data_IF_607489238689
#
_entry.id   IF_607489238689
#
_cell.length_a   1.000
_cell.length_b   1.000
_cell.length_c   1.000
_cell.angle_alpha   90.00
_cell.angle_beta   90.00
_cell.angle_gamma   90.00
#
_symmetry.space_group_name_H-M   'P 1'
#
loop_
_entity.id
_entity.type
_entity.pdbx_description
1 polymer ?
#
# COMPACT_ATOMS: atom_id res chain seq x y z
N UNK A 1 14.04 12.35 -8.24
CA UNK A 1 12.85 13.08 -8.39
C UNK A 1 11.42 11.64 -8.36
N UNK A 2 11.67 10.76 -9.02
CA UNK A 2 10.05 9.64 -9.03
C UNK A 2 10.09 9.16 -7.59
N UNK A 3 10.91 8.61 -6.96
CA UNK A 3 10.53 8.46 -5.51
C UNK A 3 9.84 9.29 -4.63
N UNK A 4 10.08 10.53 -4.71
CA UNK A 4 9.60 11.74 -4.08
C UNK A 4 7.93 12.09 -4.56
N UNK A 5 7.92 11.61 -6.10
CA UNK A 5 6.44 12.10 -6.34
C UNK A 5 5.90 10.69 -6.19
N UNK A 6 6.02 9.37 -6.00
CA UNK A 6 5.67 8.03 -5.72
C UNK A 6 5.09 8.23 -3.86
N UNK A 7 6.37 9.00 -2.94
CA UNK A 7 6.00 9.05 -1.60
C UNK A 7 4.81 10.33 -1.73
N UNK A 8 4.60 11.13 -2.49
CA UNK A 8 3.46 12.73 -2.63
C UNK A 8 2.17 11.91 -2.70
N UNK A 9 2.56 11.11 -3.99
CA UNK A 9 1.36 10.27 -4.56
C UNK A 9 0.71 9.20 -3.75
N UNK A 10 1.81 8.75 -2.96
CA UNK A 10 0.69 7.31 -2.08
C UNK A 10 0.34 8.04 -0.63
N UNK A 11 0.78 8.79 0.15
CA UNK A 11 0.56 8.91 1.22
C UNK A 11 0.18 10.35 1.50
N UNK A 12 0.06 11.12 0.55
CA UNK A 12 -0.82 12.51 0.47
C UNK A 12 -1.80 12.53 -0.01
N UNK A 13 -1.92 12.24 -1.44
CA UNK A 13 -3.21 12.52 -2.17
C UNK A 13 -4.00 11.34 -2.24
N UNK A 14 -3.33 9.99 -2.46
CA UNK A 14 -4.38 8.94 -2.04
C UNK A 14 -5.30 8.83 -0.69
N UNK A 15 -4.30 8.72 0.79
CA UNK A 15 -5.66 9.15 1.83
C UNK A 15 -6.18 10.18 1.55
N UNK A 16 -5.86 11.23 1.32
CA UNK A 16 -7.28 12.47 1.41
C UNK A 16 -8.09 11.92 0.16
N UNK A 17 -7.92 11.32 -1.06
CA UNK A 17 -9.05 10.87 -2.01
C UNK A 17 -10.02 9.64 -1.05
N UNK A 18 -9.20 9.10 0.10
CA UNK A 18 -9.63 8.10 0.31
C UNK A 18 -11.03 8.87 1.78
N UNK A 19 -10.59 9.67 2.23
CA UNK A 19 -11.16 10.90 2.77
C UNK A 19 -12.54 11.92 1.83
N UNK A 20 -11.69 12.11 1.18
CA UNK A 20 -13.11 12.77 0.63
C UNK A 20 -13.66 11.36 0.24
N UNK A 21 -13.66 10.63 -0.84
CA UNK A 21 -14.27 9.84 -1.21
C UNK A 21 -15.59 8.79 -0.56
N UNK A 22 -14.77 8.74 0.71
CA UNK A 22 -15.84 8.13 1.96
C UNK A 22 -16.70 8.75 2.57
N UNK A 23 -16.41 10.53 2.94
CA UNK A 23 -17.21 11.45 2.68
C UNK A 23 -18.64 11.34 1.50
N UNK A 24 -18.40 11.27 0.43
CA UNK A 24 -19.23 11.46 -1.07
C UNK A 24 -19.97 10.39 -1.03
N UNK A 25 -19.49 9.13 -0.49
CA UNK A 25 -20.23 8.19 -0.54
C UNK A 25 -21.05 7.89 0.48
N UNK A 26 -20.85 8.60 1.65
CA UNK A 26 -21.69 8.29 2.74
C UNK A 26 -21.21 7.24 3.27
N UNK A 27 -20.18 6.37 3.67
CA UNK A 27 -19.58 5.32 4.12
C UNK A 27 -19.59 5.24 5.77
N UNK A 28 -19.81 3.84 6.53
CA UNK A 28 -19.88 4.14 7.72
C UNK A 28 -18.22 3.99 8.40
N UNK A 29 -18.29 4.88 9.36
CA UNK A 29 -16.81 5.40 10.06
C UNK A 29 -15.87 3.81 9.87
N UNK A 30 -16.28 3.19 10.43
CA UNK A 30 -14.99 2.10 10.15
C UNK A 30 -14.96 1.50 8.89
N UNK A 31 -15.33 1.62 7.95
CA UNK A 31 -15.25 0.90 6.41
C UNK A 31 -14.17 2.55 5.80
N UNK A 32 -14.66 3.54 6.17
CA UNK A 32 -14.14 5.12 5.86
C UNK A 32 -12.86 5.48 6.32
N UNK A 33 -12.43 4.35 7.69
CA UNK A 33 -11.28 4.37 8.00
C UNK A 33 -10.20 3.62 7.60
N UNK A 34 -10.79 2.08 7.34
CA UNK A 34 -10.42 0.83 6.43
C UNK A 34 -9.67 1.24 5.17
N UNK A 35 -10.56 2.21 4.10
CA UNK A 35 -10.50 2.77 3.44
C UNK A 35 -9.38 3.70 3.32
N UNK A 36 -9.33 4.64 4.19
CA UNK A 36 -8.26 5.37 4.26
C UNK A 36 -6.75 5.04 4.74
N UNK A 37 -6.71 3.91 5.46
CA UNK A 37 -5.58 3.02 6.17
C UNK A 37 -5.31 1.88 4.53
N UNK A 38 -5.98 1.96 3.86
CA UNK A 38 -5.90 0.83 2.30
C UNK A 38 -4.94 2.49 1.77
N UNK A 39 -5.55 3.27 1.62
CA UNK A 39 -4.69 4.27 0.82
C UNK A 39 -3.65 5.26 1.34
N UNK A 40 -3.67 4.68 2.40
CA UNK A 40 -1.85 4.72 2.94
C UNK A 40 -1.17 3.83 3.32
N UNK A 41 -1.78 2.73 2.72
CA UNK A 41 -0.07 1.72 2.63
C UNK A 41 0.73 1.98 1.88
N UNK A 42 2.14 1.40 1.59
CA UNK A 42 3.18 1.30 0.48
C UNK A 42 2.08 0.80 -0.84
N UNK A 43 3.22 1.00 -2.30
CA UNK A 43 3.25 0.05 -3.20
C UNK A 43 3.73 -1.28 -2.90
N UNK A 44 2.68 -2.25 -3.50
CA UNK A 44 2.59 -3.72 -3.40
C UNK A 44 1.96 -4.35 -4.17
N UNK A 45 1.99 -5.74 -4.02
CA UNK A 45 0.99 -6.67 -4.86
C UNK A 45 1.17 -6.76 -5.92
N UNK A 46 2.63 -6.95 -6.22
CA UNK A 46 3.38 -6.82 -7.38
C UNK A 46 3.58 -6.10 -8.54
N UNK A 47 3.60 -4.65 -8.09
CA UNK A 47 4.12 -3.42 -8.69
C UNK A 47 5.24 -3.71 -9.71
N UNK A 48 6.06 -4.12 -9.36
CA UNK A 48 7.31 -4.48 -9.98
C UNK A 48 6.89 -5.40 -11.20
N UNK A 49 6.50 -6.50 -11.15
CA UNK A 49 5.58 -7.15 -12.09
C UNK A 49 4.88 -6.69 -13.24
N UNK A 50 3.77 -6.08 -13.20
CA UNK A 50 3.55 -4.95 -14.01
C UNK A 50 4.16 -4.09 -14.72
N UNK A 51 5.55 -3.41 -13.80
CA UNK A 51 5.94 -2.37 -14.60
C UNK A 51 6.96 -3.29 -15.33
N UNK A 52 7.72 -4.71 -15.18
CA UNK A 52 8.21 -5.48 -16.01
C UNK A 52 7.19 -5.60 -17.25
N UNK A 53 5.61 -6.08 -17.24
CA UNK A 53 5.11 -6.85 -17.98
C UNK A 53 4.76 -5.62 -18.96
N UNK A 54 4.38 -4.02 -18.64
CA UNK A 54 3.88 -3.04 -19.09
C UNK A 54 5.13 -1.94 -20.01
N UNK A 55 6.48 -2.48 -19.59
CA UNK A 55 7.39 -1.75 -20.29
C UNK A 55 7.94 -0.65 -19.47
N UNK A 56 8.03 -0.53 -17.99
CA UNK A 56 8.14 0.09 -17.22
C UNK A 56 9.89 -0.14 -16.64
N UNK A 57 10.29 0.70 -15.93
CA UNK A 57 11.66 0.86 -15.14
C UNK A 57 11.00 -0.20 -14.00
N UNK A 58 11.79 -1.45 -14.35
CA UNK A 58 12.06 -2.43 -12.71
C UNK A 58 12.59 -2.08 -11.87
N UNK A 59 13.70 -1.31 -11.83
CA UNK A 59 14.77 -0.70 -10.95
C UNK A 59 14.02 0.06 -10.15
N UNK A 60 13.29 0.87 -10.53
CA UNK A 60 12.59 2.18 -10.09
C UNK A 60 11.10 1.40 -9.27
N UNK A 61 10.72 0.57 -9.70
CA UNK A 61 9.61 -0.28 -9.18
C UNK A 61 9.81 -0.35 -7.72
N UNK A 62 11.25 -1.57 -7.92
CA UNK A 62 12.14 -1.99 -6.60
C UNK A 62 11.82 -1.04 -5.60
N UNK A 63 12.49 -0.15 -5.95
CA UNK A 63 13.19 1.33 -5.27
C UNK A 63 11.97 1.75 -4.74
N UNK A 64 11.01 2.02 -4.91
CA UNK A 64 9.59 3.02 -4.49
C UNK A 64 8.91 2.11 -3.62
N UNK A 65 8.49 0.36 -4.13
CA UNK A 65 8.03 0.04 -3.22
C UNK A 65 9.13 0.24 -1.79
N UNK A 66 10.53 -0.01 -1.88
CA UNK A 66 11.18 -0.06 -0.56
C UNK A 66 11.04 0.96 0.21
N UNK A 67 11.37 2.31 -0.38
CA UNK A 67 11.10 3.46 0.35
C UNK A 67 9.57 3.68 0.95
N UNK A 68 8.63 3.20 -0.38
CA UNK A 68 7.23 3.64 0.57
C UNK A 68 7.12 2.79 1.79
N UNK A 69 7.26 1.62 1.55
CA UNK A 69 7.41 0.35 2.93
C UNK A 69 7.78 0.70 4.35
N UNK A 70 9.32 1.83 3.86
CA UNK A 70 9.95 2.22 4.86
C UNK A 70 9.37 3.65 5.32
N UNK A 71 8.58 4.38 4.79
CA UNK A 71 7.69 5.93 4.86
C UNK A 71 5.81 5.39 5.61
N UNK A 72 5.64 4.07 5.06
CA UNK A 72 4.38 3.79 5.66
C UNK A 72 4.34 3.23 7.09
N UNK A 73 5.62 3.18 7.53
CA UNK A 73 5.71 2.90 8.93
C UNK A 73 5.48 4.01 9.65
N UNK A 74 5.70 4.99 9.10
CA UNK A 74 4.90 6.59 10.04
C UNK A 74 3.50 7.12 9.01
N UNK A 75 3.49 6.92 7.83
CA UNK A 75 2.72 7.04 7.22
C UNK A 75 1.09 7.05 7.46
N UNK A 76 1.00 5.48 7.85
CA UNK A 76 -0.12 5.04 8.07
C UNK A 76 -0.71 5.10 9.87
N UNK A 77 -0.12 5.28 10.54
CA UNK A 77 -0.65 5.75 11.94
C UNK A 77 -0.94 7.22 11.91
N UNK A 78 0.11 7.92 11.11
CA UNK A 78 0.05 9.71 11.01
C UNK A 78 -2.11 9.92 10.21
N UNK A 79 -1.42 9.21 8.94
CA UNK A 79 -2.93 8.97 8.23
C UNK A 79 -4.05 8.63 9.23
N UNK A 80 -3.89 7.66 10.11
CA UNK A 80 -5.33 7.00 10.61
C UNK A 80 -5.57 8.10 11.69
N UNK A 81 -4.48 8.89 12.52
CA UNK A 81 -4.92 9.56 13.33
C UNK A 81 -5.60 10.59 13.15
N UNK A 82 -5.01 11.40 11.84
CA UNK A 82 -5.60 12.39 11.13
C UNK A 82 -7.18 12.27 10.81
N UNK A 83 -6.93 11.56 9.72
CA UNK A 83 -8.13 11.28 9.54
C UNK A 83 -9.23 10.46 10.19
N UNK A 84 -9.36 10.07 11.25
CA UNK A 84 -9.78 9.16 12.40
C UNK A 84 -10.55 10.79 13.11
N UNK A 85 -9.79 11.35 13.10
CA UNK A 85 -9.88 12.43 14.13
C UNK A 85 -11.58 13.18 13.10
N UNK A 86 -10.83 13.78 11.95
CA UNK A 86 -11.56 13.87 10.97
C UNK A 86 -13.15 13.53 10.93
N UNK A 87 -13.14 11.88 10.62
CA UNK A 87 -14.05 11.09 10.32
C UNK A 87 -15.05 11.30 11.89
N UNK A 88 -14.77 11.78 13.06
CA UNK A 88 -15.39 11.72 14.49
C UNK A 88 -15.02 10.10 15.08
N UNK A 89 -13.88 9.20 14.51
CA UNK A 89 -14.18 7.95 14.97
C UNK A 89 -13.37 7.58 16.16
N UNK A 90 -12.31 9.22 16.65
CA UNK A 90 -11.81 9.18 17.90
C UNK A 90 -12.63 9.03 19.08
N UNK A 91 -14.04 8.90 19.11
CA UNK A 91 -15.05 8.81 20.23
C UNK A 91 -15.96 7.43 20.49
N UNK A 92 -15.63 6.72 19.32
CA UNK A 92 -16.35 5.01 19.31
C UNK A 92 -15.24 4.41 18.78
N UNK A 93 -14.31 4.11 18.00
CA UNK A 93 -13.55 3.60 18.74
C UNK A 93 -11.46 3.92 18.98
N UNK A 94 -11.43 3.45 19.96
CA UNK A 94 -10.31 3.59 20.24
C UNK A 94 -9.20 2.89 19.03
N UNK A 95 -8.67 4.44 18.78
CA UNK A 95 -7.63 3.87 17.65
C UNK A 95 -6.64 3.64 18.45
N UNK A 96 -5.87 2.30 18.63
CA UNK A 96 -4.63 2.06 19.62
C UNK A 96 -3.59 2.59 19.21
N UNK A 97 -3.11 4.02 19.09
CA UNK A 97 -1.63 4.24 18.27
C UNK A 97 -0.74 3.79 18.84
N UNK A 98 -0.89 3.51 19.77
CA UNK A 98 0.63 2.95 20.01
C UNK A 98 1.04 1.56 19.74
N UNK A 99 -0.62 0.37 19.88
CA UNK A 99 -0.36 -0.66 19.09
C UNK A 99 -0.33 -0.68 17.49
N UNK A 100 -0.77 0.64 16.84
CA UNK A 100 -0.89 0.68 15.14
C UNK A 100 1.01 0.68 15.25
N UNK A 101 1.19 1.57 15.92
CA UNK A 101 3.16 2.03 16.14
C UNK A 101 3.47 0.92 16.41
N UNK A 102 3.83 0.08 17.31
CA UNK A 102 4.28 -1.01 17.76
C UNK A 102 4.13 -2.44 16.62
N UNK A 103 3.35 -2.51 15.85
CA UNK A 103 2.85 -3.65 15.01
C UNK A 103 3.47 -2.71 13.50
N UNK A 104 3.76 -1.32 13.44
CA UNK A 104 4.63 -0.94 12.05
C UNK A 104 5.99 -1.07 12.69
N UNK A 105 6.61 -0.90 14.20
CA UNK A 105 7.96 -0.77 14.00
C UNK A 105 8.61 -2.71 14.30
N UNK A 106 7.26 -3.45 14.39
CA UNK A 106 7.84 -4.67 14.25
C UNK A 106 7.68 -4.87 12.61
N UNK A 107 7.03 -4.55 12.43
CA UNK A 107 7.21 -4.55 10.24
C UNK A 107 8.60 -3.54 9.68
N UNK A 108 8.39 -2.86 9.98
CA UNK A 108 9.62 -2.02 9.73
C UNK A 108 11.46 -2.45 10.32
N UNK A 109 11.23 -3.04 11.28
CA UNK A 109 12.62 -3.47 11.90
C UNK A 109 13.10 -4.85 10.93
N UNK A 110 12.67 -5.73 10.40
CA UNK A 110 12.62 -6.59 9.90
C UNK A 110 12.98 -6.24 8.13
N UNK A 111 11.89 -5.33 7.69
CA UNK A 111 12.40 -5.04 6.77
C UNK A 111 13.65 -4.43 6.48
N UNK A 112 14.09 -3.02 7.89
CA UNK A 112 14.99 -2.05 7.36
C UNK A 112 16.45 -3.37 7.97
N UNK A 113 16.25 -4.45 8.51
CA UNK A 113 17.65 -5.19 8.91
C UNK A 113 18.16 -6.08 7.85
N UNK A 114 16.88 -6.60 6.42
CA UNK A 114 16.74 -7.09 5.61
C UNK A 114 17.55 -6.51 4.81
N UNK A 115 17.24 -5.07 4.17
CA UNK A 115 17.97 -4.37 3.43
C UNK A 115 19.16 -3.90 3.85
N UNK A 116 19.33 -3.88 5.08
CA UNK A 116 21.23 -3.65 5.19
C UNK A 116 21.92 -4.97 5.25
N UNK A 117 21.40 -5.95 5.31
CA UNK A 117 22.11 -6.97 5.05
C UNK A 117 22.05 -7.37 3.66
N UNK A 118 21.20 -7.20 2.73
CA UNK A 118 21.69 -6.51 1.23
C UNK A 118 22.80 -5.61 0.75
N UNK A 119 23.10 -4.22 1.55
CA UNK A 119 24.21 -3.24 1.60
C UNK A 119 25.07 -4.06 2.26
N UNK A 120 25.35 -4.50 3.29
CA UNK A 120 27.16 -5.28 3.32
C UNK A 120 27.21 -6.11 3.27
N UNK A 121 26.27 -7.78 2.98
CA UNK A 121 26.51 -8.96 2.66
C UNK A 121 26.19 -9.27 1.42
N UNK A 122 26.46 -8.90 -0.10
CA UNK A 122 26.06 -9.58 -0.78
C UNK A 122 26.27 -10.73 -1.06
N UNK A 123 27.03 -11.60 -0.90
CA UNK A 123 27.43 -13.18 -0.81
C UNK A 123 26.25 -13.74 -0.51
N UNK A 124 25.82 -13.05 1.09
CA UNK A 124 24.88 -14.05 2.00
C UNK A 124 23.39 -13.74 1.22
N UNK A 125 23.45 -12.81 1.01
CA UNK A 125 22.08 -11.93 0.11
C UNK A 125 21.61 -13.15 -1.54
N UNK A 126 22.51 -13.48 -2.35
CA UNK A 126 22.59 -14.39 -2.99
C UNK A 126 21.89 -15.69 -2.44
N UNK A 127 22.43 -16.29 -1.29
CA UNK A 127 22.22 -17.60 -0.99
C UNK A 127 20.85 -17.44 0.07
N UNK A 128 20.37 -16.36 0.60
CA UNK A 128 19.41 -16.13 1.05
C UNK A 128 17.99 -16.02 0.08
N UNK A 129 18.44 -14.78 -1.72
CA UNK A 129 17.69 -14.84 -1.92
C UNK A 129 17.09 -15.96 -2.95
N UNK A 130 17.82 -16.95 -3.36
CA UNK A 130 18.14 -18.81 -3.66
C UNK A 130 17.16 -19.22 -2.69
N UNK A 131 16.95 -18.92 -1.50
CA UNK A 131 16.00 -20.00 -0.52
C UNK A 131 15.09 -19.37 -0.76
N UNK A 132 14.66 -17.74 -0.45
CA UNK A 132 13.23 -17.58 -0.39
C UNK A 132 12.70 -16.84 -1.96
N UNK A 133 13.07 -16.88 -2.75
CA UNK A 133 12.48 -16.97 -4.03
C UNK A 133 11.55 -17.94 -4.37
N UNK A 134 11.81 -19.03 -3.99
CA UNK A 134 10.41 -20.33 -4.00
C UNK A 134 9.36 -19.75 -3.40
N UNK A 135 10.09 -19.62 -2.10
CA UNK A 135 8.79 -19.53 -0.33
C UNK A 135 8.06 -18.21 -0.68
N UNK A 136 8.71 -17.35 -1.71
CA UNK A 136 7.84 -16.36 -2.01
C UNK A 136 6.96 -16.25 -3.20
N UNK A 137 7.55 -17.02 -4.08
CA UNK A 137 6.54 -17.28 -5.22
C UNK A 137 5.09 -18.71 -4.82
N UNK A 138 5.45 -19.87 -3.64
CA UNK A 138 4.05 -19.88 -3.00
C UNK A 138 3.38 -19.36 -2.22
N UNK A 139 3.71 -18.25 -1.57
CA UNK A 139 3.20 -17.43 -0.71
C UNK A 139 2.22 -16.19 -1.14
N UNK A 140 2.44 -15.99 -2.86
CA UNK A 140 2.05 -14.90 -3.52
C UNK A 140 0.81 -15.60 -4.22
N UNK A 141 1.11 -17.29 -4.80
CA UNK A 141 0.01 -18.50 -5.38
C UNK A 141 -0.97 -18.62 -4.34
N UNK A 142 -0.48 -18.93 -3.08
CA UNK A 142 -1.44 -19.18 -1.93
C UNK A 142 -2.22 -18.07 -1.09
N UNK A 143 -1.67 -16.53 -1.74
CA UNK A 143 -2.09 -15.05 -1.51
C UNK A 143 -3.18 -14.65 -1.79
N UNK A 144 -3.01 -15.65 -3.84
CA UNK A 144 -4.05 -15.11 -4.62
C UNK A 144 -5.21 -16.06 -4.42
N UNK A 145 -4.90 -17.40 -4.05
CA UNK A 145 -5.49 -18.57 -3.90
C UNK A 145 -6.85 -18.22 -2.81
N UNK A 146 -6.16 -17.46 -1.54
CA UNK A 146 -6.69 -17.11 -0.62
C UNK A 146 -7.23 -15.85 -0.75
N UNK A 147 -7.22 -15.13 -1.29
CA UNK A 147 -7.88 -13.78 -1.49
C UNK A 147 -9.27 -13.72 -2.91
N UNK A 148 -9.05 -14.62 -3.76
CA UNK A 148 -10.14 -15.38 -4.33
C UNK A 148 -11.13 -16.20 -3.72
N UNK A 149 -10.94 -16.91 -3.00
CA UNK A 149 -11.79 -17.67 -1.82
C UNK A 149 -12.01 -17.25 -1.08
N UNK A 150 -11.73 -15.90 -0.23
CA UNK A 150 -12.29 -14.67 0.89
C UNK A 150 -12.44 -13.68 -0.14
N UNK A 151 -12.33 -13.47 -1.51
CA UNK A 151 -12.91 -12.11 -2.26
C UNK A 151 -14.39 -12.69 -2.61
N UNK A 152 -14.77 -14.21 -2.87
CA UNK A 152 -16.01 -14.35 -3.33
C UNK A 152 -16.95 -14.44 -1.94
N UNK A 153 -16.85 -14.42 -1.21
CA UNK A 153 -17.65 -14.57 -0.13
C UNK A 153 -17.86 -13.06 0.94
N UNK A 154 -16.98 -12.59 0.83
CA UNK A 154 -16.68 -10.96 1.19
C UNK A 154 -17.47 -10.08 -0.25
N UNK A 155 -17.19 -10.11 -1.32
CA UNK A 155 -18.61 -9.59 -2.32
C UNK A 155 -19.66 -9.73 -2.60
N UNK A 156 -19.97 -11.28 -1.71
CA UNK A 156 -21.35 -11.74 -2.44
C UNK A 156 -22.15 -11.16 -0.68
N UNK A 157 -21.30 -10.60 0.17
CA UNK A 157 -22.01 -10.15 1.55
C UNK A 157 -21.74 -8.32 1.87
N UNK A 158 -20.98 -7.58 0.71
CA UNK A 158 -20.55 -6.68 0.88
C UNK A 158 -21.63 -5.76 -0.08
N UNK A 159 -21.87 -4.70 0.90
CA UNK A 159 -22.80 -3.46 -0.17
C UNK A 159 -22.27 -3.21 -1.69
N UNK A 160 -22.86 -3.15 -2.69
CA UNK A 160 -22.37 -2.86 -3.76
C UNK A 160 -21.33 -1.37 -4.26
N UNK A 161 -21.97 -0.20 -3.06
CA UNK A 161 -21.39 0.57 -3.00
C UNK A 161 -19.94 0.94 -2.58
N UNK A 162 -19.51 -0.48 -1.89
CA UNK A 162 -18.04 -0.11 -1.32
C UNK A 162 -17.34 -0.72 -2.39
N UNK A 163 -17.94 -1.73 -3.22
CA UNK A 163 -17.01 -2.43 -4.33
C UNK A 163 -16.96 -1.12 -5.91
N UNK A 164 -17.91 -0.05 -5.85
CA UNK A 164 -17.87 0.75 -6.34
C UNK A 164 -16.92 1.74 -6.36
N UNK A 165 -16.50 2.03 -4.91
CA UNK A 165 -15.70 2.96 -4.22
C UNK A 165 -14.24 2.23 -4.34
N UNK A 166 -14.00 0.92 -4.04
CA UNK A 166 -12.91 0.24 -4.20
C UNK A 166 -12.38 0.23 -4.94
N UNK A 167 -12.67 -0.33 -6.41
CA UNK A 167 -12.65 -0.74 -7.58
C UNK A 167 -11.90 1.34 -8.37
N UNK A 168 -12.40 2.30 -7.99
CA UNK A 168 -11.94 3.83 -7.83
C UNK A 168 -10.96 3.99 -7.69
N UNK A 169 -9.74 3.30 -6.31
CA UNK A 169 -8.75 3.45 -5.58
C UNK A 169 -8.03 3.08 -6.80
N UNK A 170 -7.90 2.06 -7.78
CA UNK A 170 -6.39 1.70 -8.57
C UNK A 170 -6.70 2.89 -9.80
N UNK A 171 -7.74 3.27 -9.92
CA UNK A 171 -8.14 3.78 -11.26
C UNK A 171 -7.22 5.35 -10.96
N UNK A 172 -7.62 5.76 -9.77
CA UNK A 172 -7.38 7.36 -9.18
C UNK A 172 -5.58 7.17 -9.15
N UNK A 173 -5.72 6.20 -8.37
CA UNK A 173 -4.04 5.97 -8.03
C UNK A 173 -2.97 5.81 -9.36
N UNK A 174 -3.03 5.51 -10.16
CA UNK A 174 -3.29 5.14 -11.60
C UNK A 174 -2.83 6.66 -12.31
N UNK A 175 -3.90 6.79 -12.37
CA UNK A 175 -4.01 8.71 -13.34
C UNK A 175 -3.64 9.39 -12.19
N UNK A 176 -2.85 9.97 -10.54
CA UNK A 176 -2.09 10.73 -10.50
C UNK A 176 -1.13 10.54 -10.35
N UNK A 177 -0.70 8.96 -9.98
CA UNK A 177 0.99 8.69 -10.75
C UNK A 177 1.49 9.39 -11.90
N UNK A 178 0.44 8.89 -13.19
CA UNK A 178 0.90 9.37 -14.69
C UNK A 178 0.93 10.94 -14.87
N UNK A 179 0.20 11.64 -13.92
CA UNK A 179 0.13 13.10 -13.89
C UNK A 179 1.14 13.53 -13.46
N UNK A 180 1.65 13.32 -12.46
CA UNK A 180 2.41 13.51 -11.57
C UNK A 180 3.90 13.48 -12.05
N UNK A 181 4.07 12.25 -12.93
CA UNK A 181 4.98 11.50 -13.39
C UNK A 181 5.60 12.60 -14.76
N UNK A 182 4.26 12.86 -15.32
CA UNK A 182 4.35 13.97 -16.62
C UNK A 182 5.01 15.14 -16.27
N UNK A 183 3.83 15.48 -15.41
CA UNK A 183 4.63 17.08 -14.92
C UNK A 183 5.46 17.77 -14.74
N UNK A 184 6.78 16.12 -14.11
CA UNK A 184 8.07 16.20 -13.41
C UNK A 184 8.71 16.06 -14.91
N UNK A 185 8.44 15.85 -15.80
CA UNK A 185 9.04 15.48 -16.52
C UNK A 185 10.02 14.16 -16.97
N UNK A 186 9.47 13.08 -16.15
CA UNK A 186 10.03 11.94 -16.68
C UNK A 186 9.92 10.95 -17.24
N UNK A 187 10.76 10.23 -18.08
CA UNK A 187 11.33 9.59 -19.14
C UNK A 187 9.72 8.32 -19.00
N UNK A 188 9.35 7.99 -20.53
CA UNK A 188 8.21 6.80 -20.43
C UNK A 188 8.00 5.98 -19.80
N UNK A 189 9.18 4.92 -19.68
CA UNK A 189 9.23 3.85 -18.83
C UNK A 189 9.27 3.96 -17.33
N UNK A 190 9.22 5.17 -16.44
CA UNK A 190 9.87 5.86 -15.68
C UNK A 190 7.96 6.13 -14.78
N UNK A 191 7.12 6.90 -15.89
CA UNK A 191 6.50 7.40 -16.08
C UNK A 191 5.32 5.97 -15.53
N UNK A 192 5.40 5.09 -16.30
CA UNK A 192 4.79 3.84 -15.84
C UNK A 192 4.90 3.34 -14.87
N UNK A 193 6.19 3.43 -14.24
CA UNK A 193 6.04 2.45 -12.92
C UNK A 193 5.74 4.24 -11.84
N UNK A 194 5.73 4.87 -11.95
CA UNK A 194 5.22 5.53 -11.32
C UNK A 194 3.84 5.47 -10.77
N UNK A 195 3.26 5.64 -12.26
CA UNK A 195 1.98 5.37 -12.51
C UNK A 195 1.59 4.65 -11.47
N UNK A 196 2.38 2.70 -11.83
CA UNK A 196 1.58 1.39 -11.52
C UNK A 196 1.74 1.44 -10.04
N UNK A 197 3.14 1.92 -9.44
CA UNK A 197 3.27 1.75 -7.85
C UNK A 197 2.23 2.76 -6.93
N UNK A 198 2.04 3.90 -7.51
CA UNK A 198 0.86 4.87 -6.96
C UNK A 198 -0.77 3.94 -6.75
N UNK A 199 -0.61 3.41 -7.82
CA UNK A 199 -2.21 2.73 -7.98
C UNK A 199 -1.87 1.38 -7.43
N UNK A 200 -1.25 0.88 -7.59
CA UNK A 200 -1.14 -0.62 -7.03
C UNK A 200 -0.56 -0.87 -5.33
N UNK A 201 -1.59 -0.68 -4.39
CA UNK A 201 -1.39 -0.36 -2.73
C UNK A 201 -1.17 -2.28 -2.57
N UNK A 202 -0.71 -2.06 -1.37
CA UNK A 202 -0.62 -3.44 -0.77
C UNK A 202 -1.79 -3.87 0.36
N UNK A 203 -2.46 -4.25 -0.19
CA UNK A 203 -4.39 -4.27 0.36
C UNK A 203 -4.01 -5.52 1.74
N UNK A 204 -2.75 -6.49 1.14
CA UNK A 204 -2.72 -7.37 2.58
C UNK A 204 -1.83 -6.71 3.61
N UNK A 205 -0.73 -5.41 3.61
CA UNK A 205 -1.00 -5.03 4.52
C UNK A 205 -1.50 -4.15 5.71
N UNK A 206 -2.53 -3.55 4.35
CA UNK A 206 -3.47 -2.76 5.30
C UNK A 206 -4.75 -3.57 5.73
N UNK A 207 -5.57 -4.83 4.86
CA UNK A 207 -6.03 -5.68 6.25
C UNK A 207 -5.19 -6.11 7.29
N UNK A 208 -3.90 -6.53 7.52
CA UNK A 208 -3.48 -7.28 8.75
C UNK A 208 -2.97 -5.84 9.55
N UNK A 209 -2.54 -4.96 9.40
CA UNK A 209 -3.05 -3.42 10.24
C UNK A 209 -4.31 -3.32 10.78
N UNK A 210 -5.22 -3.44 9.94
CA UNK A 210 -6.74 -3.37 10.54
C UNK A 210 -6.90 -4.26 10.98
N UNK A 211 -6.88 -5.72 11.51
CA UNK A 211 -7.04 -6.88 12.22
C UNK A 211 -6.32 -6.94 13.17
N UNK A 212 -4.94 -6.68 13.28
CA UNK A 212 -4.28 -6.69 14.32
C UNK A 212 -4.11 -5.45 15.47
N UNK A 213 -4.85 -4.61 14.96
CA UNK A 213 -4.52 -3.27 15.60
C UNK A 213 -6.17 -2.90 16.25
N UNK A 214 -7.27 -3.48 15.10
CA UNK A 214 -8.73 -2.78 15.91
C UNK A 214 -9.41 -4.24 16.51
N UNK A 215 -8.64 -5.00 17.16
CA UNK A 215 -9.46 -6.07 18.17
C UNK A 215 -9.40 -5.35 19.11
#
# INVERSE_FOLDING_TARGET
>A
VPLLLGVLGQFLVMPLYAYCVSRLASLPKPLSLGLVITCSAPGGGGGYLYSLLLGGDVTLAISMTLVSTVVAAAAIPLSSALYGRLLGVHAALHVPFVKILGTLLFIAIPISLGMLVKLRLPALTRVLLALIRPFSFVLIVGGIFMAYQMGASILANVRPQIVAVGVTVPLLGLVVGAVLAKLAGLAPPQRKTVSIEVGVQNSLLALAVMQLSFR
#
